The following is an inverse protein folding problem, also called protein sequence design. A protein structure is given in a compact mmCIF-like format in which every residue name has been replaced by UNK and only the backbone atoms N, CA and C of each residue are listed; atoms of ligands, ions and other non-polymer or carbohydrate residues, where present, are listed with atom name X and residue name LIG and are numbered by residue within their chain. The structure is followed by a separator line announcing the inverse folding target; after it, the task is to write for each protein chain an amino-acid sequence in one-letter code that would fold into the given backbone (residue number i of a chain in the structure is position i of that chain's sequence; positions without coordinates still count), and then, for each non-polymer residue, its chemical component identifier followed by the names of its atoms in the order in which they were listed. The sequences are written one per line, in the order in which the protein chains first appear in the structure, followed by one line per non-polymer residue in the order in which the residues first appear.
data_IF_045776870829
#
_entry.id   IF_045776870829
#
_cell.length_a   1.000
_cell.length_b   1.000
_cell.length_c   1.000
_cell.angle_alpha   90.00
_cell.angle_beta   90.00
_cell.angle_gamma   90.00
#
_symmetry.space_group_name_H-M   'P 1'
#
loop_
_entity.id
_entity.type
_entity.pdbx_description
1 polymer ?
#
# COMPACT_ATOMS: atom_id res chain seq x y z
N UNK A 1 14.09 -14.20 27.90
CA UNK A 1 12.99 -15.22 28.92
C UNK A 1 11.71 -14.03 28.29
N UNK A 2 11.02 -14.66 27.40
CA UNK A 2 10.34 -13.96 26.42
C UNK A 2 8.83 -13.68 27.21
N UNK A 3 8.26 -11.98 27.31
CA UNK A 3 7.20 -12.31 28.09
C UNK A 3 5.96 -12.43 27.17
N UNK A 4 5.41 -13.74 26.84
CA UNK A 4 4.57 -13.85 26.11
C UNK A 4 3.51 -14.47 27.07
N UNK A 5 2.14 -13.47 27.13
CA UNK A 5 0.87 -14.18 28.15
C UNK A 5 0.30 -15.04 27.31
N UNK A 6 0.11 -15.39 26.02
CA UNK A 6 -0.11 -16.53 25.25
C UNK A 6 0.50 -17.47 24.87
N UNK A 7 0.49 -18.41 24.79
CA UNK A 7 1.37 -19.52 24.46
C UNK A 7 1.41 -19.57 22.60
N UNK A 8 2.25 -19.24 21.78
CA UNK A 8 2.43 -18.94 20.65
C UNK A 8 2.00 -19.86 20.04
N UNK A 9 1.06 -21.11 18.90
CA UNK A 9 1.16 -22.36 18.55
C UNK A 9 1.89 -22.09 17.23
N UNK A 10 1.27 -21.08 16.79
CA UNK A 10 1.53 -20.94 15.13
C UNK A 10 2.64 -19.93 15.17
N UNK A 11 3.11 -20.24 13.46
CA UNK A 11 4.13 -18.94 12.82
C UNK A 11 3.61 -18.32 11.42
N UNK A 12 2.59 -17.84 11.67
CA UNK A 12 1.81 -17.21 10.45
C UNK A 12 2.98 -15.71 10.45
N UNK A 13 2.92 -14.83 11.47
CA UNK A 13 4.05 -13.90 11.09
C UNK A 13 5.32 -14.33 10.65
N UNK A 14 6.06 -15.02 11.24
CA UNK A 14 7.79 -15.55 10.50
C UNK A 14 7.14 -15.92 9.54
N UNK A 15 5.95 -16.91 8.39
CA UNK A 15 6.08 -16.89 7.41
C UNK A 15 5.46 -15.99 6.29
N UNK A 16 5.02 -14.93 6.93
CA UNK A 16 4.82 -13.85 5.79
C UNK A 16 6.35 -12.76 5.53
N UNK A 17 6.47 -12.87 6.84
CA UNK A 17 8.07 -12.07 6.49
C UNK A 17 9.66 -12.80 5.91
N UNK A 18 9.47 -14.25 5.85
CA UNK A 18 10.19 -15.07 5.43
C UNK A 18 10.19 -14.32 3.69
N UNK A 19 8.72 -14.79 3.23
CA UNK A 19 8.17 -14.07 2.15
C UNK A 19 8.29 -13.12 1.73
N UNK A 20 8.01 -12.05 2.81
CA UNK A 20 8.82 -11.08 2.37
C UNK A 20 9.75 -10.20 2.05
N UNK A 21 10.46 -11.27 2.63
CA UNK A 21 12.27 -10.93 2.71
C UNK A 21 12.90 -11.49 1.10
N UNK A 22 12.34 -12.77 1.10
CA UNK A 22 13.17 -14.07 0.42
C UNK A 22 12.43 -13.81 -1.17
N UNK A 23 11.38 -13.63 -1.24
CA UNK A 23 10.88 -13.55 -3.07
C UNK A 23 11.57 -12.50 -3.91
N UNK A 24 11.90 -13.25 -5.27
CA UNK A 24 12.37 -12.56 -6.08
C UNK A 24 11.54 -12.25 -7.13
N UNK A 25 11.71 -11.35 -7.71
CA UNK A 25 11.29 -10.93 -9.49
C UNK A 25 10.69 -11.68 -9.92
N UNK A 26 11.92 -12.77 -10.38
CA UNK A 26 11.99 -13.80 -11.30
C UNK A 26 10.77 -15.62 -10.72
N UNK A 27 10.28 -15.31 -9.29
CA UNK A 27 9.87 -16.39 -8.91
C UNK A 27 8.31 -15.84 -9.66
N UNK A 28 7.85 -14.79 -10.01
CA UNK A 28 6.22 -14.24 -10.64
C UNK A 28 6.41 -14.97 -11.83
N UNK A 29 5.24 -15.58 -12.31
CA UNK A 29 4.42 -15.64 -13.40
C UNK A 29 4.26 -13.95 -14.14
N UNK A 30 4.45 -14.20 -15.25
CA UNK A 30 4.81 -13.45 -16.58
C UNK A 30 2.97 -12.44 -16.21
N UNK A 31 1.73 -13.29 -16.13
CA UNK A 31 0.73 -12.37 -16.03
C UNK A 31 0.63 -12.16 -14.79
N UNK A 32 1.26 -12.29 -13.48
CA UNK A 32 0.89 -11.78 -12.00
C UNK A 32 1.69 -10.47 -12.05
N UNK A 33 3.27 -10.10 -12.79
CA UNK A 33 3.97 -8.79 -13.22
C UNK A 33 3.09 -7.98 -13.74
N UNK A 34 2.55 -8.63 -15.37
CA UNK A 34 1.59 -7.43 -15.85
C UNK A 34 0.44 -7.24 -15.21
N UNK A 35 -0.47 -7.90 -14.29
CA UNK A 35 -1.40 -7.45 -13.59
C UNK A 35 -0.79 -6.16 -12.36
N UNK A 36 0.57 -6.65 -12.24
CA UNK A 36 0.80 -5.56 -10.99
C UNK A 36 1.25 -3.90 -11.54
N UNK A 37 1.46 -4.26 -13.19
CA UNK A 37 2.40 -3.21 -13.75
C UNK A 37 0.96 -2.27 -14.20
N UNK A 38 -0.54 -3.16 -14.05
CA UNK A 38 -1.41 -2.33 -14.93
C UNK A 38 -1.76 -1.62 -13.54
N UNK A 39 -2.16 -2.77 -12.36
CA UNK A 39 -2.61 -1.65 -11.37
C UNK A 39 -1.68 -0.68 -10.75
N UNK A 40 -0.24 -0.48 -10.84
CA UNK A 40 0.07 0.94 -10.86
C UNK A 40 0.13 1.80 -11.76
N UNK A 41 -0.18 1.67 -12.64
CA UNK A 41 -0.54 2.74 -13.85
C UNK A 41 -1.87 3.11 -14.10
N UNK A 42 -2.75 2.25 -13.45
CA UNK A 42 -4.39 2.53 -13.49
C UNK A 42 -4.47 3.62 -11.49
N UNK A 43 -3.64 3.17 -10.58
CA UNK A 43 -3.69 3.93 -9.50
C UNK A 43 -2.97 5.53 -9.86
N UNK A 44 -1.48 5.86 -10.40
CA UNK A 44 -1.15 6.61 -10.91
C UNK A 44 -1.70 7.61 -11.61
N UNK A 45 -2.48 7.37 -12.63
CA UNK A 45 -3.39 7.88 -13.49
C UNK A 45 -4.73 8.31 -12.27
N UNK A 46 -5.07 7.37 -11.56
CA UNK A 46 -6.38 7.94 -10.92
C UNK A 46 -6.04 8.92 -9.91
N UNK A 47 -4.85 8.82 -9.12
CA UNK A 47 -4.43 9.83 -8.61
C UNK A 47 -3.89 11.44 -9.65
N UNK A 48 -3.75 11.37 -10.53
CA UNK A 48 -3.44 12.81 -11.20
C UNK A 48 -4.74 13.08 -11.61
N UNK A 49 -5.32 12.36 -11.93
CA UNK A 49 -7.19 12.84 -12.26
C UNK A 49 -7.70 13.26 -11.29
N UNK A 50 -7.01 12.99 -10.03
CA UNK A 50 -7.19 13.62 -8.68
C UNK A 50 -6.59 14.96 -7.85
N UNK A 51 -6.03 15.23 -8.31
CA UNK A 51 -4.56 16.17 -7.57
C UNK A 51 -5.95 17.82 -7.70
N UNK A 52 -6.79 17.79 -8.25
CA UNK A 52 -7.66 18.89 -8.42
C UNK A 52 -9.10 18.82 -7.34
N UNK A 53 -9.21 17.97 -7.09
CA UNK A 53 -10.13 17.71 -5.72
C UNK A 53 -9.35 18.32 -4.64
N UNK A 54 -10.81 18.51 -3.80
CA UNK A 54 -10.16 19.39 -2.47
C UNK A 54 -10.03 18.30 -1.35
N UNK A 55 -10.01 16.95 -1.37
CA UNK A 55 -9.62 15.96 -0.89
C UNK A 55 -7.86 16.27 -1.02
N UNK A 56 -7.48 16.01 -2.48
CA UNK A 56 -6.04 16.14 -2.44
C UNK A 56 -5.68 17.33 -2.28
N UNK A 57 -6.20 18.33 -1.99
CA UNK A 57 -5.38 19.25 -2.77
C UNK A 57 -4.89 19.65 -0.63
N UNK A 58 -5.98 19.62 -0.02
CA UNK A 58 -5.80 19.68 2.04
C UNK A 58 -5.14 18.60 2.04
N UNK A 59 -5.00 17.23 1.49
CA UNK A 59 -4.29 16.51 2.06
C UNK A 59 -2.65 16.65 1.32
N UNK A 60 -2.37 16.99 0.13
CA UNK A 60 -1.01 17.73 -0.17
C UNK A 60 -0.85 18.87 1.37
N UNK A 61 -1.70 20.12 1.31
CA UNK A 61 -1.07 21.22 1.74
C UNK A 61 -0.60 20.86 3.46
N UNK A 62 -1.39 19.82 4.09
CA UNK A 62 -1.10 18.88 5.50
C UNK A 62 0.31 17.96 4.94
N UNK A 63 0.37 17.58 4.35
CA UNK A 63 1.91 16.60 3.94
C UNK A 63 2.98 17.64 3.88
N UNK A 64 2.68 18.88 2.94
CA UNK A 64 3.66 19.79 2.57
C UNK A 64 4.44 20.55 4.22
N UNK A 65 2.95 20.69 4.88
CA UNK A 65 3.15 21.37 6.37
C UNK A 65 4.20 20.45 7.12
N UNK A 66 3.53 19.02 7.16
CA UNK A 66 4.35 17.95 8.18
C UNK A 66 5.41 17.58 7.79
N UNK A 67 5.96 17.98 6.16
CA UNK A 67 7.59 18.10 5.88
C UNK A 67 8.41 18.87 6.06
N UNK A 68 7.80 19.94 6.62
CA UNK A 68 8.76 21.41 7.02
C UNK A 68 9.45 22.00 6.16
N UNK A 69 9.37 21.98 4.85
CA UNK A 69 9.79 22.09 3.81
C UNK A 69 10.21 21.70 2.14
N UNK A 70 10.13 22.16 1.00
CA UNK A 70 10.51 21.58 -0.11
C UNK A 70 11.68 21.06 -0.33
N UNK A 71 12.57 20.19 0.81
CA UNK A 71 13.66 19.61 0.25
C UNK A 71 13.52 18.33 0.05
N UNK A 72 12.24 17.57 -0.09
CA UNK A 72 11.73 16.43 -0.78
C UNK A 72 12.86 15.52 -1.53
N UNK A 73 12.90 14.32 -1.18
CA UNK A 73 13.55 13.68 -2.94
C UNK A 73 12.14 13.00 -3.74
N UNK A 74 11.08 12.82 -2.70
CA UNK A 74 10.01 11.71 -3.74
C UNK A 74 9.18 13.21 -4.31
N UNK A 75 8.97 12.83 -5.60
CA UNK A 75 8.12 13.23 -6.26
C UNK A 75 6.09 13.08 -5.67
N UNK A 76 5.72 14.12 -5.72
CA UNK A 76 4.37 14.43 -5.47
C UNK A 76 3.01 13.97 -6.85
N UNK A 77 2.89 13.39 -7.13
CA UNK A 77 2.33 13.31 -8.85
C UNK A 77 1.14 13.84 -9.32
N UNK A 78 1.41 14.69 -10.59
CA UNK A 78 0.44 15.51 -11.10
C UNK A 78 0.63 17.38 -10.78
N UNK A 79 1.46 17.50 -9.66
CA UNK A 79 2.06 19.04 -9.05
C UNK A 79 3.69 19.06 -8.94
N UNK A 80 3.96 20.56 -9.20
CA UNK A 80 5.00 20.49 -9.52
C UNK A 80 5.93 20.74 -7.27
N UNK A 81 5.89 19.66 -7.01
CA UNK A 81 6.13 19.39 -5.53
C UNK A 81 7.41 18.30 -5.54
N UNK A 82 8.19 17.91 -4.72
CA UNK A 82 8.91 17.20 -3.87
C UNK A 82 8.86 17.09 -2.70
N UNK A 83 8.24 16.06 -1.88
CA UNK A 83 8.15 15.89 0.08
C UNK A 83 8.82 14.72 0.25
N UNK A 84 9.33 14.39 1.47
CA UNK A 84 10.03 13.50 2.38
C UNK A 84 9.14 12.25 1.83
N UNK A 85 9.72 10.75 1.94
CA UNK A 85 9.56 9.93 1.85
C UNK A 85 7.97 9.45 2.30
N UNK A 86 7.77 9.78 3.45
CA UNK A 86 6.42 9.94 4.36
C UNK A 86 5.54 10.80 3.36
N UNK A 87 5.47 12.24 3.19
CA UNK A 87 4.81 13.00 3.27
C UNK A 87 4.54 12.67 1.51
N UNK A 88 5.34 12.57 0.37
CA UNK A 88 4.56 11.93 -0.78
C UNK A 88 3.99 10.83 -1.07
N UNK A 89 4.00 9.90 0.43
CA UNK A 89 3.43 8.71 0.28
C UNK A 89 1.95 8.98 0.64
N UNK A 90 1.94 10.10 1.55
CA UNK A 90 0.55 10.83 2.24
C UNK A 90 -0.08 11.18 0.71
N UNK A 91 0.69 12.14 0.58
CA UNK A 91 -0.41 13.20 -0.34
C UNK A 91 -0.46 11.90 -1.98
N UNK A 92 0.09 11.22 -2.37
CA UNK A 92 -0.05 10.51 -3.28
C UNK A 92 -1.21 9.32 -2.98
N UNK A 93 -1.15 9.24 -1.72
CA UNK A 93 -2.12 8.07 -1.13
C UNK A 93 -3.69 8.79 -1.15
N UNK A 94 -3.85 10.13 0.07
CA UNK A 94 -4.58 10.45 -0.57
C UNK A 94 -5.52 10.67 -2.03
N UNK A 95 -4.75 11.29 -2.70
CA UNK A 95 -4.90 11.25 -4.25
C UNK A 95 -5.60 10.38 -4.81
N UNK A 96 -4.62 9.21 -4.97
CA UNK A 96 -5.63 8.16 -5.62
C UNK A 96 -6.84 7.50 -4.69
N UNK A 97 -7.20 8.02 -3.70
CA UNK A 97 -8.26 7.33 -3.05
C UNK A 97 -9.53 8.34 -3.25
N UNK A 98 -8.86 9.81 -3.53
CA UNK A 98 -9.95 10.82 -3.29
C UNK A 98 -11.18 10.44 -5.07
N UNK A 99 -10.55 9.56 -6.08
CA UNK A 99 -11.24 9.24 -7.25
C UNK A 99 -12.15 8.23 -7.19
N UNK A 100 -12.23 7.63 -5.59
CA UNK A 100 -13.33 6.72 -5.44
C UNK A 100 -12.89 5.43 -6.64
N UNK A 101 -11.97 5.29 -6.46
CA UNK A 101 -11.89 3.54 -7.46
C UNK A 101 -11.90 2.48 -6.71
N UNK A 102 -12.74 1.39 -6.48
CA UNK A 102 -13.51 0.46 -5.90
C UNK A 102 -12.47 -0.65 -6.64
N UNK A 103 -11.84 -0.72 -5.63
CA UNK A 103 -10.68 -2.32 -6.33
C UNK A 103 -11.63 -3.71 -5.87
N UNK A 104 -11.87 -3.95 -4.65
CA UNK A 104 -12.04 -5.01 -4.37
C UNK A 104 -13.16 -4.89 -3.12
N UNK A 105 -13.21 -6.50 -2.96
CA UNK A 105 -14.54 -6.32 -1.68
C UNK A 105 -13.90 -5.90 -0.12
N UNK A 106 -12.57 -5.72 -0.01
CA UNK A 106 -12.13 -5.72 1.23
C UNK A 106 -11.30 -4.26 1.20
N UNK A 107 -10.91 -3.62 -0.04
CA UNK A 107 -10.78 -2.05 0.15
C UNK A 107 -10.73 -1.67 -1.35
N UNK A 108 -9.73 -0.41 -0.93
CA UNK A 108 -8.98 -0.12 -2.22
C UNK A 108 -7.30 -0.62 -1.85
N UNK A 109 -6.90 -1.61 -2.01
CA UNK A 109 -4.97 -1.70 -1.35
C UNK A 109 -4.38 -0.86 -2.15
N UNK A 110 -4.53 -0.77 -3.47
CA UNK A 110 -3.75 -0.17 -4.80
C UNK A 110 -3.55 1.18 -4.28
N UNK A 111 -4.35 2.17 -3.63
CA UNK A 111 -4.48 3.40 -3.24
C UNK A 111 -3.44 3.76 -1.93
N UNK A 112 -3.08 2.56 -1.35
CA UNK A 112 -2.27 2.46 -0.13
C UNK A 112 -0.66 2.19 -0.84
N UNK A 113 -1.17 0.92 -1.22
CA UNK A 113 0.31 0.06 -1.94
C UNK A 113 1.00 0.85 -2.78
N UNK A 114 0.61 1.58 -3.99
CA UNK A 114 0.66 1.57 -4.85
C UNK A 114 2.32 3.06 -4.45
N UNK A 115 1.49 4.32 -4.06
CA UNK A 115 2.08 5.73 -3.30
C UNK A 115 2.79 5.29 -2.60
N UNK A 116 2.54 4.36 -1.25
CA UNK A 116 4.19 4.14 -0.55
C UNK A 116 4.87 3.38 -0.82
N UNK A 117 4.78 2.55 -1.87
CA UNK A 117 6.17 1.45 -2.47
C UNK A 117 6.61 2.50 -3.08
N UNK A 118 6.09 3.49 -3.94
CA UNK A 118 6.81 4.47 -5.23
C UNK A 118 7.48 5.39 -4.47
N UNK A 119 7.32 6.11 -3.50
CA UNK A 119 7.85 6.56 -2.46
C UNK A 119 8.63 6.31 -1.87
N UNK A 120 8.75 4.89 -1.19
CA UNK A 120 9.98 4.15 -0.79
C UNK A 120 11.14 3.76 -1.94
N UNK A 121 10.38 3.63 -2.53
CA UNK A 121 11.30 3.08 -4.23
C UNK A 121 12.36 4.45 -4.66
N UNK A 122 11.59 5.37 -4.93
CA UNK A 122 12.21 6.80 -5.11
C UNK A 122 13.51 7.09 -4.21
N UNK A 123 12.94 7.12 -2.83
CA UNK A 123 14.00 7.80 -1.56
C UNK A 123 15.12 6.75 -1.69
N UNK A 124 15.02 5.02 -1.63
CA UNK A 124 15.92 4.23 -1.74
C UNK A 124 16.71 4.19 -2.85
N UNK A 125 15.92 4.76 -4.05
CA UNK A 125 16.76 4.07 -5.41
C UNK A 125 16.57 2.77 -5.83
N UNK A 126 15.57 2.19 -5.27
CA UNK A 126 14.99 1.30 -5.93
C UNK A 126 15.05 0.85 -7.54
N UNK A 127 14.88 -0.08 -7.72
CA UNK A 127 14.78 -0.81 -9.35
C UNK A 127 13.41 -0.90 -9.06
N UNK A 128 12.81 -1.00 -10.89
CA UNK A 128 11.58 -1.19 -10.81
C UNK A 128 10.85 -2.51 -10.52
N UNK A 129 11.92 -3.35 -10.45
CA UNK A 129 11.93 -4.58 -10.33
C UNK A 129 11.13 -5.04 -8.72
N UNK A 130 11.82 -4.42 -7.78
CA UNK A 130 11.87 -4.30 -6.75
C UNK A 130 10.92 -3.49 -6.03
N UNK A 131 10.33 -2.41 -6.66
CA UNK A 131 9.14 -1.80 -6.72
C UNK A 131 7.99 -2.74 -7.25
N UNK A 132 7.81 -4.02 -8.22
CA UNK A 132 6.85 -4.56 -8.83
C UNK A 132 6.68 -5.92 -7.76
N UNK A 133 7.81 -6.32 -7.36
CA UNK A 133 7.77 -7.24 -6.72
C UNK A 133 7.40 -6.97 -4.98
N UNK A 134 7.40 -5.65 -4.77
CA UNK A 134 6.89 -5.39 -3.39
C UNK A 134 5.71 -5.02 -3.53
N UNK A 135 4.66 -4.58 -4.66
CA UNK A 135 3.53 -4.63 -5.30
C UNK A 135 2.83 -6.27 -4.56
N UNK A 136 3.30 -6.84 -5.45
CA UNK A 136 2.78 -8.38 -5.41
C UNK A 136 2.79 -8.73 -3.90
N UNK A 137 3.64 -8.53 -3.43
CA UNK A 137 3.34 -8.76 -1.68
C UNK A 137 2.44 -8.14 -0.76
N UNK A 138 2.02 -6.80 -1.45
CA UNK A 138 1.26 -6.42 -0.58
C UNK A 138 0.08 -6.38 -0.72
N UNK A 139 -0.22 -6.67 -2.12
CA UNK A 139 -1.51 -7.63 -2.00
C UNK A 139 -1.81 -9.14 -1.40
N UNK A 140 -0.81 -9.59 -1.56
CA UNK A 140 -0.71 -11.15 -1.38
C UNK A 140 -0.75 -11.23 0.41
N UNK A 141 -0.25 -9.72 1.48
CA UNK A 141 -0.15 -9.79 2.88
C UNK A 141 -1.54 -9.07 3.17
N UNK A 142 -2.04 -8.10 2.31
CA UNK A 142 -3.27 -7.01 2.71
C UNK A 142 -4.53 -8.40 2.75
N UNK A 143 -4.71 -8.98 1.01
CA UNK A 143 -5.24 -9.92 1.30
C UNK A 143 -5.92 -10.71 2.11
N UNK A 144 -4.63 -11.47 2.49
CA UNK A 144 -4.35 -12.34 3.77
C UNK A 144 -5.02 -11.95 4.99
N UNK A 145 -4.35 -11.03 5.72
CA UNK A 145 -4.78 -10.39 6.87
C UNK A 145 -6.38 -9.76 6.86
N UNK A 146 -7.04 -8.94 5.50
CA UNK A 146 -7.92 -8.56 5.54
C UNK A 146 -9.17 -10.07 5.49
N UNK A 147 -8.94 -11.16 4.93
CA UNK A 147 -9.54 -12.63 4.98
C UNK A 147 -9.58 -12.99 6.02
N UNK A 148 -8.26 -13.15 6.77
CA UNK A 148 -8.18 -13.46 8.44
C UNK A 148 -8.85 -12.76 9.40
N UNK A 149 -9.70 -11.29 9.10
CA UNK A 149 -10.30 -10.69 10.23
C UNK A 149 -11.65 -9.56 10.00
N UNK A 150 -12.19 -10.95 8.47
CA UNK A 150 -13.34 -10.13 8.02
C UNK A 150 -14.70 -10.64 9.53
N UNK A 151 -15.40 -9.55 9.51
CA UNK A 151 -16.29 -9.46 10.51
C UNK A 151 -17.59 -9.99 9.90
N UNK A 152 -18.64 -10.65 10.82
CA UNK A 152 -19.82 -11.01 10.11
C UNK A 152 -20.61 -9.90 9.90
N UNK A 153 -21.44 -9.84 9.17
CA UNK A 153 -22.61 -8.91 8.80
C UNK A 153 -22.93 -8.26 10.08
N UNK A 154 -23.43 -8.93 11.45
CA UNK A 154 -23.85 -8.06 12.36
C UNK A 154 -22.77 -7.20 13.16
N UNK A 155 -21.56 -8.01 13.40
CA UNK A 155 -20.55 -7.16 13.44
C UNK A 155 -20.11 -5.89 12.78
N UNK A 156 -20.28 -6.06 11.97
CA UNK A 156 -20.11 -4.74 10.19
C UNK A 156 -21.24 -4.18 10.70
N UNK A 157 -22.27 -4.19 11.20
CA UNK A 157 -23.69 -3.01 11.27
C UNK A 157 -23.33 -2.50 12.62
N UNK A 158 -22.46 -3.05 13.92
CA UNK A 158 -22.86 -2.73 15.58
C UNK A 158 -21.19 -1.82 15.44
N UNK A 159 -19.93 -2.73 14.64
CA UNK A 159 -18.60 -1.98 15.18
C UNK A 159 -18.07 -1.40 14.09
N UNK A 160 -18.89 -1.53 13.02
CA UNK A 160 -18.48 -0.46 11.51
C UNK A 160 -17.65 -1.50 10.54
N UNK A 161 -16.84 -1.50 8.86
CA UNK A 161 -16.27 -2.21 8.52
C UNK A 161 -14.76 -1.78 8.39
N UNK A 162 -13.84 -2.19 8.96
CA UNK A 162 -12.70 -2.46 8.94
C UNK A 162 -11.50 -1.78 7.72
N UNK A 163 -11.96 -1.55 6.50
CA UNK A 163 -11.52 -1.28 5.68
C UNK A 163 -10.28 -0.45 5.98
N UNK A 164 -10.28 0.42 6.32
CA UNK A 164 -9.34 1.18 6.65
C UNK A 164 -7.89 0.78 7.62
N UNK A 165 -8.53 0.01 8.40
CA UNK A 165 -7.64 -0.56 9.03
C UNK A 165 -6.72 -1.21 8.48
N UNK A 166 -7.24 -2.73 8.13
CA UNK A 166 -6.49 -3.59 7.39
C UNK A 166 -5.60 -3.04 5.73
N UNK A 167 -5.98 -1.91 5.76
CA UNK A 167 -5.39 -0.92 4.79
C UNK A 167 -3.97 -0.54 5.32
N UNK A 168 -3.45 -0.82 5.94
CA UNK A 168 -2.48 -0.18 6.71
C UNK A 168 -1.13 -1.05 5.98
N UNK A 169 -1.40 -2.13 6.21
CA UNK A 169 -0.73 -3.37 5.64
C UNK A 169 -0.40 -3.76 4.27
N UNK A 170 -1.47 -3.02 3.29
CA UNK A 170 -1.09 -3.01 1.89
C UNK A 170 -0.01 -1.78 1.28
N UNK A 171 0.38 -0.84 2.62
CA UNK A 171 1.58 0.35 2.58
C UNK A 171 2.41 -0.09 3.51
N UNK A 172 2.43 -0.76 4.60
CA UNK A 172 3.45 -1.37 5.03
C UNK A 172 4.08 -2.16 4.62
N UNK A 173 3.54 -3.40 3.75
CA UNK A 173 4.63 -4.49 3.31
C UNK A 173 5.66 -3.43 2.63
N UNK A 174 5.14 -3.25 1.42
CA UNK A 174 6.36 -2.57 0.68
C UNK A 174 7.24 -1.26 1.17
N UNK A 175 6.71 -0.71 2.26
CA UNK A 175 7.19 0.04 3.03
C UNK A 175 8.56 -1.05 3.58
N UNK A 176 8.54 -2.28 4.52
CA UNK A 176 8.88 -2.77 4.75
C UNK A 176 10.15 -3.87 3.93
N UNK A 177 9.87 -3.98 3.28
CA UNK A 177 10.38 -4.67 2.16
C UNK A 177 11.44 -3.68 0.74
N UNK A 178 10.55 -2.60 0.78
CA UNK A 178 11.86 -1.43 -0.08
C UNK A 178 12.62 -1.17 0.76
N UNK A 179 12.58 -1.18 2.45
CA UNK A 179 13.43 -0.39 3.47
C UNK A 179 15.10 -0.78 2.99
N UNK A 180 14.79 -2.53 2.79
CA UNK A 180 16.06 -3.40 2.68
C UNK A 180 16.08 -3.84 4.56
N UNK A 181 14.88 -4.38 5.36
CA UNK A 181 15.21 -5.12 6.59
C UNK A 181 15.55 -6.39 6.42
N UNK A 182 15.97 -7.03 7.60
CA UNK A 182 15.98 -8.84 7.78
C UNK A 182 14.69 -9.42 7.87
N UNK A 183 14.56 -10.61 8.06
CA UNK A 183 13.43 -11.01 8.53
C UNK A 183 12.73 -10.39 9.92
N UNK A 184 13.39 -10.99 10.53
CA UNK A 184 13.09 -10.09 12.10
C UNK A 184 12.49 -8.80 12.13
N UNK A 185 12.81 -8.04 11.17
CA UNK A 185 12.72 -6.55 11.36
C UNK A 185 11.50 -6.55 10.80
N UNK A 186 11.36 -6.99 9.70
CA UNK A 186 9.95 -7.19 9.19
C UNK A 186 8.79 -8.12 9.33
N UNK A 187 8.97 -9.02 10.44
CA UNK A 187 8.14 -9.68 11.25
C UNK A 187 8.13 -8.75 12.65
N UNK A 188 8.49 -7.83 13.18
CA UNK A 188 8.20 -6.54 13.78
C UNK A 188 7.85 -5.52 13.60
N UNK A 189 7.74 -5.31 12.31
CA UNK A 189 6.85 -4.02 11.66
C UNK A 189 5.73 -4.86 11.17
N UNK A 190 5.26 -5.94 10.58
CA UNK A 190 4.37 -6.30 10.89
C UNK A 190 3.54 -6.65 11.98
N UNK A 191 4.05 -6.79 13.39
CA UNK A 191 3.36 -6.56 14.20
C UNK A 191 3.36 -5.15 15.01
N UNK A 192 4.07 -4.51 14.69
CA UNK A 192 3.92 -2.62 15.14
C UNK A 192 2.57 -2.51 13.91
N UNK A 193 2.40 -2.91 12.78
CA UNK A 193 1.19 -2.66 11.99
C UNK A 193 -0.22 -3.07 12.68
N UNK A 194 0.17 -4.26 13.95
CA UNK A 194 -1.51 -5.07 14.17
C UNK A 194 -1.64 -3.49 15.32
N UNK A 195 -0.70 -3.03 16.29
CA UNK A 195 -1.10 -2.27 16.68
C UNK A 195 -1.30 -0.85 16.65
N UNK A 196 -1.20 -0.35 15.48
CA UNK A 196 -0.87 1.25 14.69
C UNK A 196 -1.87 1.03 14.20
N UNK A 197 -2.94 -0.09 13.70
CA UNK A 197 -4.21 0.03 12.87
C UNK A 197 -5.18 0.79 13.70
N UNK A 198 -6.06 1.65 13.22
CA UNK A 198 -6.75 2.01 13.50
C UNK A 198 -7.77 0.61 13.93
N UNK A 199 -8.71 1.31 14.71
CA UNK A 199 -10.12 -0.06 15.10
C UNK A 199 -11.23 0.24 13.71
N UNK A 200 -12.23 -0.61 13.71
CA UNK A 200 -12.89 -0.33 12.49
C UNK A 200 -14.13 0.56 13.54
N UNK A 201 -14.20 1.53 12.56
CA UNK A 201 -14.92 2.69 12.59
C UNK A 201 -14.92 3.53 11.43
N UNK A 202 -16.65 3.52 10.67
CA UNK A 202 -16.90 3.66 9.23
C UNK A 202 -17.44 4.73 9.42
N UNK A 203 -17.62 5.64 10.09
CA UNK A 203 -18.60 7.17 10.07
C UNK A 203 -18.35 7.71 8.73
N UNK A 204 -17.64 7.83 8.50
CA UNK A 204 -16.97 8.60 6.84
C UNK A 204 -17.73 7.68 5.91
N UNK A 205 -18.76 6.32 5.52
CA UNK A 205 -19.18 5.64 5.28
C UNK A 205 -20.63 6.28 5.28
N UNK A 206 -20.99 6.86 6.83
CA UNK A 206 -22.73 6.91 6.96
C UNK A 206 -22.69 8.56 6.11
N UNK A 207 -21.56 9.78 6.63
CA UNK A 207 -22.01 11.37 6.56
C UNK A 207 -21.21 11.52 4.92
N UNK A 208 -20.93 10.49 4.28
CA UNK A 208 -19.87 10.76 3.01
C UNK A 208 -18.40 11.98 3.20
N UNK A 209 -18.70 11.45 4.32
CA UNK A 209 -16.65 12.51 4.80
C UNK A 209 -15.69 12.30 3.65
N UNK A 210 -15.17 13.34 3.36
CA UNK A 210 -13.68 13.18 2.50
C UNK A 210 -12.42 12.69 3.39
N UNK A 211 -12.55 12.35 4.49
CA UNK A 211 -11.62 11.99 5.69
C UNK A 211 -11.16 10.33 5.10
N UNK A 212 -12.20 9.83 4.43
CA UNK A 212 -11.72 8.16 3.76
C UNK A 212 -10.31 8.32 2.77
N UNK A 213 -10.40 9.88 2.14
CA UNK A 213 -9.19 9.63 1.51
C UNK A 213 -8.06 10.09 2.06
N UNK A 214 -7.84 10.85 3.63
CA UNK A 214 -7.43 11.27 4.18
C UNK A 214 -6.54 9.89 5.15
N UNK A 215 -7.32 9.46 5.31
CA UNK A 215 -7.16 8.29 6.62
C UNK A 215 -6.01 7.13 5.33
N UNK A 216 -6.17 6.71 4.41
CA UNK A 216 -6.00 6.19 3.39
C UNK A 216 -3.91 6.85 3.03
N UNK A 217 -4.42 8.07 2.78
CA UNK A 217 -3.19 9.28 3.44
C UNK A 217 -1.70 8.69 4.61
N UNK A 218 -2.70 8.59 5.77
CA UNK A 218 -2.54 8.67 6.48
C UNK A 218 -1.58 7.29 6.89
N UNK A 219 -2.31 6.33 6.59
CA UNK A 219 -1.81 5.02 6.40
C UNK A 219 -0.18 4.89 5.77
N UNK A 220 -0.15 5.60 4.37
CA UNK A 220 0.92 5.56 3.72
C UNK A 220 1.61 6.15 4.74
N UNK A 221 1.62 7.07 5.14
CA UNK A 221 2.71 8.04 6.19
C UNK A 221 3.04 7.26 7.17
N UNK A 222 2.21 6.46 7.83
CA UNK A 222 2.22 5.51 9.24
C UNK A 222 3.02 4.56 9.05
N UNK A 223 2.42 4.04 7.76
CA UNK A 223 3.38 2.79 6.47
C UNK A 223 4.94 2.91 6.83
N UNK A 224 5.47 3.98 6.22
CA UNK A 224 6.86 4.28 6.14
C UNK A 224 7.72 4.87 7.42
N UNK A 225 6.50 5.28 8.72
CA UNK A 225 7.14 5.83 9.43
C UNK A 225 7.57 4.29 10.56
N UNK A 226 6.71 3.60 10.18
CA UNK A 226 6.72 2.12 10.93
C UNK A 226 7.96 1.26 10.36
N UNK A 227 8.53 1.37 9.03
CA UNK A 227 9.17 0.70 8.19
C UNK A 227 10.86 1.31 9.18
N UNK A 228 10.62 2.74 9.26
CA UNK A 228 11.71 3.45 9.91
C UNK A 228 12.11 3.21 10.85
N UNK A 229 11.14 2.80 12.33
CA UNK A 229 11.20 2.03 13.50
C UNK A 229 11.78 1.22 13.47
N UNK A 230 11.55 0.05 12.23
CA UNK A 230 11.69 -1.24 12.49
C UNK A 230 13.19 -1.36 12.22
N UNK A 231 13.82 -0.69 11.14
CA UNK A 231 15.23 -0.56 10.73
C UNK A 231 16.26 0.18 11.88
N UNK A 232 15.41 0.78 13.03
CA UNK A 232 16.19 1.21 14.28
C UNK A 232 16.34 0.10 15.48
N UNK A 233 15.33 -0.70 14.89
CA UNK A 233 15.44 -2.04 16.03
C UNK A 233 13.86 -1.37 16.99
N UNK A 234 13.20 -2.66 17.62
CA UNK A 234 12.45 -2.63 18.71
C UNK A 234 12.57 -3.68 19.65
N UNK A 235 12.55 -3.00 20.60
CA UNK A 235 12.64 -4.30 21.53
C UNK A 235 11.25 -5.18 21.63
N UNK A 236 11.25 -6.58 21.83
CA UNK A 236 9.78 -7.75 21.50
C UNK A 236 9.24 -6.91 20.53
N UNK A 237 7.74 -7.24 20.45
CA UNK A 237 6.72 -7.89 19.53
C UNK A 237 6.95 -8.25 18.49
N UNK A 238 7.46 -9.79 18.33
CA UNK A 238 7.24 -10.48 16.99
C UNK A 238 5.90 -11.17 16.95
N UNK A 239 5.82 -11.78 16.43
CA UNK A 239 4.50 -13.01 15.72
C UNK A 239 3.36 -12.52 16.16
N UNK A 240 2.79 -10.97 16.23
CA UNK A 240 1.21 -10.57 16.41
C UNK A 240 0.58 -11.61 15.51
N UNK A 241 0.79 -11.72 14.18
CA UNK A 241 -0.91 -12.82 13.85
C UNK A 241 -0.73 -14.20 14.34
N UNK A 242 -0.11 -14.72 15.48
CA UNK A 242 0.09 -16.10 16.04
C UNK A 242 -0.84 -15.47 17.05
N UNK A 243 -0.67 -14.34 17.65
CA UNK A 243 -1.38 -13.87 19.05
C UNK A 243 -2.89 -13.39 18.33
N UNK A 244 -4.05 -14.41 18.84
CA UNK A 244 -5.65 -13.77 18.57
C UNK A 244 -5.47 -12.30 19.54
N UNK A 245 -5.10 -12.00 20.34
CA UNK A 245 -5.09 -10.44 21.09
C UNK A 245 -4.56 -9.88 20.29
N UNK A 246 -3.90 -9.56 19.03
CA UNK A 246 -2.87 -8.70 18.90
C UNK A 246 -3.52 -7.96 17.80
N UNK A 247 -4.39 -8.90 16.94
CA UNK A 247 -5.11 -8.46 15.95
C UNK A 247 -6.16 -8.84 15.67
N UNK A 248 -6.80 -10.15 15.07
CA UNK A 248 -7.98 -10.68 14.69
C UNK A 248 -9.53 -10.29 16.06
N UNK A 249 -8.90 -10.56 17.08
CA UNK A 249 -10.29 -10.34 17.89
C UNK A 249 -10.76 -9.27 18.08
N UNK A 250 -10.33 -7.59 17.63
CA UNK A 250 -10.71 -6.93 17.39
C UNK A 250 -11.48 -6.56 16.64
N UNK A 251 -11.92 -7.16 15.29
CA UNK A 251 -12.36 -7.08 14.40
C UNK A 251 -14.05 -8.25 14.34
N UNK A 252 -13.49 -9.64 14.45
CA UNK A 252 -14.33 -10.63 14.73
C UNK A 252 -14.03 -11.48 15.98
N UNK A 253 -15.56 -11.92 15.85
CA UNK A 253 -15.64 -13.41 17.11
C UNK A 253 -14.84 -14.42 16.33
N UNK A 254 -14.97 -14.48 14.82
CA UNK A 254 -14.77 -16.09 13.89
C UNK A 254 -13.23 -16.24 13.64
N UNK A 255 -12.54 -17.30 13.73
CA UNK A 255 -11.55 -17.79 13.88
C UNK A 255 -11.49 -18.28 12.79
N UNK A 256 -10.38 -17.02 11.79
CA UNK A 256 -10.01 -17.28 10.23
C UNK A 256 -8.40 -17.33 10.06
N UNK A 257 -7.71 -17.37 11.36
CA UNK A 257 -6.56 -17.66 11.27
C UNK A 257 -5.54 -18.42 10.16
N UNK A 258 -6.10 -19.68 9.53
CA UNK A 258 -5.07 -20.01 8.70
C UNK A 258 -5.32 -19.34 7.07
N UNK A 259 -6.59 -18.26 7.47
CA UNK A 259 -6.02 -17.63 5.72
C UNK A 259 -4.96 -16.39 6.15
N UNK A 260 -3.80 -16.61 6.78
CA UNK A 260 -2.61 -15.90 6.72
C UNK A 260 -1.73 -16.06 6.23
N UNK A 261 -1.80 -17.61 6.01
CA UNK A 261 -0.54 -18.79 5.31
C UNK A 261 -1.26 -19.36 4.41
N UNK A 262 -2.19 -20.08 3.87
CA UNK A 262 -3.00 -20.40 2.94
C UNK A 262 -2.73 -19.98 1.56
N UNK A 263 -1.80 -20.89 1.05
CA UNK A 263 -1.49 -21.25 -0.71
C UNK A 263 -0.53 -19.66 -0.82
N UNK A 264 0.24 -19.37 0.50
CA UNK A 264 1.32 -18.78 0.26
C UNK A 264 2.41 -19.16 -1.14
N UNK A 265 2.76 -18.23 -2.03
CA UNK A 265 3.35 -18.19 -2.97
C UNK A 265 2.96 -19.30 -4.15
N UNK A 266 1.62 -19.84 -3.79
CA UNK A 266 1.16 -20.80 -4.71
C UNK A 266 0.32 -19.84 -5.10
N UNK A 267 -1.20 -19.59 -4.58
CA UNK A 267 -1.72 -18.39 -5.22
C UNK A 267 -1.30 -16.84 -5.32
N UNK A 268 -1.69 -16.23 -6.44
CA UNK A 268 -1.47 -14.81 -6.22
C UNK A 268 -2.82 -13.93 -5.97
N UNK A 269 -2.79 -13.30 -5.05
CA UNK A 269 -3.54 -12.66 -4.24
C UNK A 269 -4.43 -10.94 -5.42
N UNK A 270 -2.96 -10.66 -6.17
CA UNK A 270 -2.98 -9.52 -6.88
C UNK A 270 -3.80 -9.89 -8.23
N UNK A 271 -4.38 -10.70 -8.36
CA UNK A 271 -4.55 -11.29 -9.87
C UNK A 271 -6.44 -11.28 -9.38
N UNK A 272 -6.46 -11.64 -8.25
CA UNK A 272 -8.15 -11.45 -7.78
C UNK A 272 -9.02 -9.93 -6.84
N UNK A 273 -7.69 -8.84 -6.92
CA UNK A 273 -7.98 -7.78 -6.23
C UNK A 273 -8.39 -6.54 -7.00
N UNK A 274 -8.67 -6.32 -8.36
CA UNK A 274 -9.04 -5.91 -9.44
C UNK A 274 -9.27 -5.92 -10.53
N UNK A 275 -10.80 -5.79 -11.13
CA UNK A 275 -11.10 -6.32 -12.28
C UNK A 275 -10.00 -6.08 -13.41
N UNK A 276 -9.92 -7.50 -14.28
CA UNK A 276 -8.97 -7.44 -15.27
C UNK A 276 -8.91 -6.56 -16.51
N UNK A 277 -8.10 -5.87 -16.97
CA UNK A 277 -7.93 -5.13 -18.38
C UNK A 277 -6.98 -5.21 -18.69
N UNK A 278 -7.00 -5.01 -20.93
CA UNK A 278 -5.82 -5.51 -21.35
C UNK A 278 -5.36 -4.05 -20.83
N UNK A 279 -3.80 -4.05 -21.53
CA UNK A 279 -2.79 -3.32 -21.85
C UNK A 279 -3.46 -2.13 -22.84
N UNK A 280 -3.95 -2.10 -23.89
CA UNK A 280 -4.68 -0.92 -24.26
C UNK A 280 -5.81 -0.62 -23.44
N UNK A 281 -6.57 -1.12 -22.71
CA UNK A 281 -7.84 -0.66 -21.78
C UNK A 281 -7.52 0.35 -20.46
N UNK A 282 -6.00 -0.09 -20.25
CA UNK A 282 -5.08 0.47 -19.37
C UNK A 282 -4.66 1.93 -19.63
N UNK A 283 -4.29 1.65 -20.66
CA UNK A 283 -3.36 2.64 -21.50
C UNK A 283 -3.87 4.02 -21.81
N UNK A 284 -5.80 3.44 -22.69
CA UNK A 284 -6.26 4.94 -22.43
C UNK A 284 -6.84 5.47 -21.44
N UNK A 285 -7.72 4.77 -19.96
CA UNK A 285 -8.36 4.84 -19.39
C UNK A 285 -7.03 5.65 -18.28
N UNK A 286 -5.83 5.67 -18.31
CA UNK A 286 -4.75 6.39 -17.96
C UNK A 286 -4.10 7.42 -18.58
N UNK A 287 -4.38 7.50 -20.26
CA UNK A 287 -4.46 8.93 -20.74
C UNK A 287 -5.53 9.58 -21.00
N UNK A 288 -7.44 9.17 -20.56
CA UNK A 288 -8.41 9.82 -20.22
C UNK A 288 -8.01 10.86 -18.78
N UNK A 289 -7.91 10.12 -17.48
CA UNK A 289 -7.50 10.35 -16.42
C UNK A 289 -6.14 11.71 -16.02
N UNK A 290 -5.21 11.48 -17.53
CA UNK A 290 -4.05 12.28 -16.80
C UNK A 290 -4.59 13.17 -17.91
N UNK A 291 -5.15 13.45 -18.98
CA UNK A 291 -5.38 14.62 -19.83
C UNK A 291 -5.70 15.94 -19.16
N UNK A 292 -6.01 16.44 -17.86
CA UNK A 292 -6.51 17.18 -17.73
C UNK A 292 -5.57 18.28 -16.43
N UNK A 293 -4.10 17.21 -16.73
CA UNK A 293 -3.06 17.70 -16.24
C UNK A 293 -1.55 17.77 -17.34
N UNK A 294 -1.28 16.90 -18.18
CA UNK A 294 -0.05 16.74 -18.76
C UNK A 294 -0.87 16.79 -20.51
N UNK A 295 0.24 17.15 -20.98
CA UNK A 295 -0.07 16.89 -22.68
C UNK A 295 0.10 15.97 -23.29
N UNK A 296 -0.54 15.99 -24.38
CA UNK A 296 -0.50 14.06 -24.63
C UNK A 296 0.66 13.62 -24.91
N UNK A 297 2.17 14.53 -25.54
CA UNK A 297 3.25 14.03 -25.70
C UNK A 297 4.04 13.49 -24.26
N UNK A 298 3.96 14.33 -23.16
CA UNK A 298 3.91 13.83 -22.06
C UNK A 298 3.34 12.71 -21.30
N UNK A 299 2.23 12.21 -21.56
CA UNK A 299 1.56 11.16 -21.23
C UNK A 299 1.96 10.33 -22.04
N UNK A 300 1.90 10.38 -23.42
CA UNK A 300 2.48 8.88 -23.84
C UNK A 300 4.58 8.24 -23.37
N UNK A 301 5.05 9.48 -22.71
CA UNK A 301 6.07 9.28 -22.17
C UNK A 301 5.82 8.49 -20.82
N UNK A 302 5.31 8.83 -20.11
CA UNK A 302 4.82 8.47 -18.68
C UNK A 302 4.35 6.88 -18.96
N UNK A 303 3.60 6.78 -20.10
CA UNK A 303 2.89 5.37 -20.35
C UNK A 303 3.98 4.16 -20.73
N UNK A 304 5.06 4.61 -21.31
CA UNK A 304 6.14 4.35 -21.98
C UNK A 304 6.88 3.93 -20.90
N UNK A 305 7.22 4.91 -20.41
CA UNK A 305 8.19 4.53 -18.40
C UNK A 305 7.42 3.38 -17.35
N UNK A 306 6.01 3.26 -17.68
CA UNK A 306 5.48 2.68 -16.63
C UNK A 306 4.89 1.21 -17.05
N UNK A 307 5.04 0.69 -18.43
CA UNK A 307 4.70 -0.11 -19.48
C UNK A 307 6.03 -0.77 -19.13
N UNK A 308 7.72 -0.40 -19.11
CA UNK A 308 8.84 -0.29 -18.94
C UNK A 308 9.49 -0.54 -18.11
N UNK A 309 8.73 -0.37 -16.94
CA UNK A 309 8.88 0.18 -15.48
C UNK A 309 9.77 -1.13 -15.11
N UNK A 310 10.04 -2.19 -15.07
CA UNK A 310 11.11 -3.37 -14.86
C UNK A 310 12.06 -3.72 -15.36
N UNK A 311 12.38 -2.22 -16.03
CA UNK A 311 13.65 -2.35 -16.66
C UNK A 311 14.55 -1.12 -16.19
N UNK A 312 13.67 -0.09 -14.85
CA UNK A 312 14.60 0.97 -14.57
C UNK A 312 15.14 0.35 -13.15
N UNK A 313 16.34 1.05 -13.33
CA UNK A 313 17.06 0.78 -12.06
C UNK A 313 16.84 1.67 -11.06
N UNK A 314 16.43 2.77 -11.20
CA UNK A 314 16.06 4.30 -10.54
C UNK A 314 14.56 4.68 -10.79
N UNK A 315 14.12 4.65 -9.76
CA UNK A 315 12.24 5.52 -10.17
C UNK A 315 12.66 7.09 -10.35
N UNK A 316 13.37 7.69 -10.05
CA UNK A 316 13.83 9.28 -9.74
C UNK A 316 13.66 9.81 -11.16
N UNK A 317 13.52 9.05 -12.77
CA UNK A 317 13.38 9.71 -13.72
C UNK A 317 12.34 9.63 -14.29
N UNK A 318 11.22 8.97 -13.91
CA UNK A 318 9.52 8.60 -13.98
C UNK A 318 9.30 9.33 -13.02
N UNK A 319 9.57 9.37 -12.04
CA UNK A 319 9.27 10.53 -10.36
C UNK A 319 9.16 12.11 -11.56
N UNK A 320 10.30 12.47 -12.08
CA UNK A 320 10.52 13.65 -12.90
C UNK A 320 9.34 13.94 -13.74
N UNK A 321 9.10 12.86 -14.56
CA UNK A 321 7.79 12.67 -15.47
C UNK A 321 6.71 12.93 -15.06
N UNK A 322 6.44 12.31 -13.64
CA UNK A 322 5.00 12.52 -13.25
C UNK A 322 4.63 13.55 -12.34
N UNK A 323 5.73 14.57 -12.09
CA UNK A 323 5.71 16.25 -11.63
C UNK A 323 5.29 17.63 -12.97
N UNK A 324 4.58 17.96 -12.41
CA UNK A 324 4.75 19.33 -13.24
C UNK A 324 5.85 20.09 -13.33
#
# INVERSE_FOLDING_TARGET
MGFNHHEIKTNRTQVLSEYINSARFEDFPANVVERAKQILIETVGEAIASVESEAAKKALALAEYACGGPDGTCAVWGVNKRLSMENAAMANGAAACAGGWEQNPFGMPACAAVPTAWAVAEAKKRSGRELLTSLILAFEVYERVAAAVQPTAKERAEKGYGRASWQLFAALVPALRLTGLDTLQINKGLSMGTVCSVIPASHYESDGADTLAFEYGFRCQTAVTLACCALRGTENLEDAFDDPSAYPLHFTDEEHGEQYTQDVGKVYRILEAVPEKSAGETANDFQKRASSVFSVERIGQILTALFEIEYCEDLSSIGKLLTL
#
